data_IF_862064635570
#
_entry.id   IF_862064635570
#
_cell.length_a   1.000
_cell.length_b   1.000
_cell.length_c   1.000
_cell.angle_alpha   90.00
_cell.angle_beta   90.00
_cell.angle_gamma   90.00
#
_symmetry.space_group_name_H-M   'P 1'
#
loop_
_entity.id
_entity.type
_entity.pdbx_description
1 polymer ?
#
# COMPACT_ATOMS: atom_id res chain seq x y z
N UNK A 1 10.43 -12.81 8.69
CA UNK A 1 11.06 -11.60 8.38
C UNK A 1 10.04 -10.69 7.81
N UNK A 2 9.92 -9.28 8.00
CA UNK A 2 9.35 -8.85 8.27
C UNK A 2 9.46 -7.53 6.56
N UNK A 3 7.60 -7.06 6.60
CA UNK A 3 7.42 -6.57 5.33
C UNK A 3 6.53 -5.53 5.57
N UNK A 4 7.04 -4.09 5.51
CA UNK A 4 6.16 -2.74 5.68
C UNK A 4 5.55 -2.06 4.57
N UNK A 5 4.34 -1.76 5.00
CA UNK A 5 3.09 -1.35 3.70
C UNK A 5 3.08 0.15 3.94
N UNK A 6 3.64 0.68 2.91
CA UNK A 6 3.10 2.38 2.68
C UNK A 6 2.22 2.60 1.45
N UNK A 7 1.19 3.32 2.59
CA UNK A 7 -0.07 3.46 1.26
C UNK A 7 -0.14 4.98 1.62
N UNK A 8 -0.48 5.42 0.05
CA UNK A 8 -0.02 7.01 -0.22
C UNK A 8 -0.93 7.03 -1.31
N UNK A 9 -1.77 8.86 -0.62
CA UNK A 9 -2.42 9.01 -1.08
C UNK A 9 -3.82 8.58 -1.37
N UNK A 10 -5.20 9.46 -1.36
CA UNK A 10 -6.24 8.98 -0.96
C UNK A 10 -6.70 7.67 -1.58
N UNK A 11 -5.97 7.34 -2.63
CA UNK A 11 -6.56 5.54 -3.36
C UNK A 11 -5.70 4.61 -2.37
N UNK A 12 -4.38 5.01 -2.09
CA UNK A 12 -3.48 3.75 -1.49
C UNK A 12 -3.84 4.06 0.07
N UNK A 13 -4.47 5.28 0.56
CA UNK A 13 -5.14 5.27 1.88
C UNK A 13 -6.50 3.92 2.00
N UNK A 14 -7.54 4.34 1.16
CA UNK A 14 -8.70 3.70 1.42
C UNK A 14 -8.16 2.06 0.34
N UNK A 15 -7.58 1.93 -0.12
CA UNK A 15 -7.13 0.22 -0.31
C UNK A 15 -6.98 -0.08 0.57
N UNK A 16 -5.76 0.52 1.68
CA UNK A 16 -5.14 0.33 2.07
C UNK A 16 -6.00 0.11 3.88
N UNK A 17 -7.30 0.83 3.80
CA UNK A 17 -7.89 0.67 5.16
C UNK A 17 -8.73 -0.86 4.60
N UNK A 18 -9.26 -0.87 3.80
CA UNK A 18 -9.86 -2.21 3.28
C UNK A 18 -8.94 -3.62 3.56
N UNK A 19 -7.58 -3.34 3.06
CA UNK A 19 -6.33 -4.57 2.92
C UNK A 19 -6.59 -4.80 4.37
N UNK A 20 -6.24 -3.81 5.51
CA UNK A 20 -5.96 -3.62 6.81
C UNK A 20 -7.29 -4.62 7.60
N UNK A 21 -8.39 -4.28 7.68
CA UNK A 21 -9.77 -4.63 7.63
C UNK A 21 -9.63 -6.17 7.30
N UNK A 22 -9.40 -6.67 6.18
CA UNK A 22 -9.68 -7.95 6.02
C UNK A 22 -8.45 -8.89 6.71
N UNK A 23 -7.18 -8.30 6.65
CA UNK A 23 -6.13 -8.98 7.54
C UNK A 23 -6.61 -9.56 8.96
N UNK A 24 -7.17 -8.21 9.52
CA UNK A 24 -7.36 -8.49 10.85
C UNK A 24 -8.31 -9.68 11.35
N UNK A 25 -9.50 -9.64 9.96
CA UNK A 25 -10.42 -10.50 10.07
C UNK A 25 -10.10 -11.81 9.62
N UNK A 26 -9.14 -11.80 9.01
CA UNK A 26 -8.50 -13.20 8.78
C UNK A 26 -7.67 -13.68 9.58
N UNK A 27 -7.04 -12.93 10.47
CA UNK A 27 -6.01 -13.50 11.56
C UNK A 27 -6.75 -13.25 13.01
N UNK A 28 -8.34 -12.71 13.27
CA UNK A 28 -8.56 -12.94 13.96
C UNK A 28 -8.16 -11.17 15.02
N UNK A 29 -7.96 -10.51 14.93
CA UNK A 29 -7.15 -9.21 15.75
C UNK A 29 -8.16 -8.74 15.57
N UNK A 30 -9.32 -8.35 16.33
CA UNK A 30 -10.37 -7.40 16.89
C UNK A 30 -9.36 -5.84 16.47
N UNK A 31 -10.60 -4.72 16.38
CA UNK A 31 -9.78 -3.22 15.53
C UNK A 31 -9.28 -2.47 16.99
N UNK A 32 -9.25 -3.41 18.63
CA UNK A 32 -8.39 -3.20 19.40
C UNK A 32 -7.31 -3.90 19.58
N UNK A 33 -6.80 -4.13 18.63
CA UNK A 33 -5.67 -4.69 18.23
C UNK A 33 -5.53 -6.30 18.85
N UNK A 34 -6.42 -6.52 19.30
CA UNK A 34 -6.15 -8.41 20.45
C UNK A 34 -6.96 -9.22 19.49
N UNK A 35 -5.94 -10.46 19.74
CA UNK A 35 -6.15 -11.63 19.21
C UNK A 35 -7.77 -12.45 19.62
N UNK A 36 -8.79 -12.54 19.09
CA UNK A 36 -10.09 -12.69 19.69
C UNK A 36 -10.10 -14.15 20.15
N UNK A 37 -10.71 -14.47 21.69
CA UNK A 37 -10.56 -15.73 22.04
C UNK A 37 -11.22 -16.45 21.66
N UNK A 38 -12.18 -16.72 20.34
CA UNK A 38 -12.64 -17.73 19.82
C UNK A 38 -12.02 -17.90 18.43
N UNK A 39 -10.68 -17.50 18.18
CA UNK A 39 -9.73 -17.86 17.05
C UNK A 39 -8.82 -19.11 17.47
N UNK A 40 -9.49 -20.24 16.40
CA UNK A 40 -8.85 -21.86 17.07
C UNK A 40 -7.31 -21.52 17.22
N UNK A 41 -6.75 -22.69 17.97
CA UNK A 41 -5.26 -22.64 18.25
C UNK A 41 -4.38 -22.85 16.64
N UNK A 42 -5.16 -23.18 15.57
CA UNK A 42 -4.28 -22.94 14.29
C UNK A 42 -4.93 -22.33 13.50
N UNK A 43 -5.68 -20.83 13.93
CA UNK A 43 -5.38 -19.38 13.24
C UNK A 43 -4.44 -18.79 13.67
N UNK A 44 -3.73 -18.88 14.83
CA UNK A 44 -2.00 -17.94 15.44
C UNK A 44 -1.08 -18.86 15.05
N UNK A 45 -1.06 -19.01 13.58
CA UNK A 45 0.47 -19.26 13.61
C UNK A 45 1.09 -18.17 13.38
N UNK A 46 2.49 -18.60 14.19
CA UNK A 46 3.32 -17.33 13.88
C UNK A 46 3.87 -16.23 12.69
N UNK A 47 2.98 -16.49 11.76
CA UNK A 47 3.64 -16.17 10.10
C UNK A 47 3.05 -14.56 10.17
N UNK A 48 1.78 -14.19 11.14
CA UNK A 48 1.37 -12.83 10.95
C UNK A 48 2.34 -12.26 11.36
N UNK A 49 3.41 -12.53 12.34
CA UNK A 49 4.40 -11.42 12.68
C UNK A 49 5.27 -10.48 11.44
N UNK A 50 4.98 -11.08 10.39
CA UNK A 50 5.64 -10.31 9.53
C UNK A 50 4.93 -9.43 8.68
N UNK A 51 3.88 -8.91 9.00
CA UNK A 51 2.55 -7.71 8.80
C UNK A 51 2.34 -7.15 10.06
N UNK A 52 2.41 -7.91 11.23
CA UNK A 52 2.03 -6.82 13.19
C UNK A 52 3.41 -7.22 13.79
N UNK A 53 3.44 -5.84 14.55
CA UNK A 53 4.36 -6.31 15.36
C UNK A 53 3.69 -6.35 16.87
N UNK A 54 3.97 -6.91 17.84
CA UNK A 54 3.37 -7.35 19.07
C UNK A 54 4.40 -6.18 20.32
N UNK A 55 3.51 -5.28 20.50
CA UNK A 55 3.91 -4.30 21.51
C UNK A 55 4.03 -5.26 22.78
N UNK A 56 3.67 -5.96 23.16
CA UNK A 56 4.57 -6.50 24.57
C UNK A 56 3.33 -6.57 25.43
N UNK A 57 2.33 -5.58 25.36
CA UNK A 57 0.77 -5.85 26.14
C UNK A 57 -0.18 -6.74 25.68
N UNK A 58 0.20 -7.61 24.30
CA UNK A 58 -0.77 -8.62 23.56
C UNK A 58 -1.40 -7.92 22.74
N UNK A 59 -1.25 -6.79 22.20
CA UNK A 59 -1.50 -5.96 21.41
C UNK A 59 -0.75 -6.21 20.13
N UNK A 60 -1.41 -5.93 18.63
CA UNK A 60 -1.13 -6.08 17.36
C UNK A 60 -1.43 -4.85 16.82
N UNK A 61 -0.07 -4.23 16.10
CA UNK A 61 -0.18 -3.05 15.58
C UNK A 61 0.12 -3.64 13.61
N UNK A 62 -0.33 -2.81 13.14
CA UNK A 62 0.02 -3.15 11.70
C UNK A 62 1.39 -2.40 11.28
N UNK A 63 2.51 -3.00 10.28
CA UNK A 63 3.93 -2.25 10.42
C UNK A 63 3.12 -1.65 8.49
N UNK A 64 2.26 -0.80 9.38
CA UNK A 64 1.65 0.50 8.51
C UNK A 64 2.19 1.54 8.39
N UNK A 65 2.62 2.19 7.33
CA UNK A 65 2.57 3.84 7.04
C UNK A 65 1.42 4.66 5.97
N UNK A 66 1.26 6.22 6.73
CA UNK A 66 -0.14 6.01 5.75
C UNK A 66 0.37 7.49 5.47
N UNK A 67 -0.08 8.34 4.47
CA UNK A 67 0.71 9.38 3.74
C UNK A 67 0.07 9.84 2.73
N UNK A 68 -1.17 10.77 3.25
CA UNK A 68 -1.26 12.09 2.58
C UNK A 68 -1.18 13.61 2.85
N UNK A 69 -0.67 13.88 1.13
CA UNK A 69 -0.45 15.55 1.50
C UNK A 69 -1.90 16.36 1.90
N UNK A 70 -2.94 15.69 1.81
CA UNK A 70 -4.09 16.20 2.21
C UNK A 70 -5.10 15.51 3.51
N UNK A 71 -5.39 16.56 4.50
CA UNK A 71 -5.53 15.69 5.59
C UNK A 71 -7.03 15.34 5.74
N UNK A 72 -7.85 15.51 4.65
CA UNK A 72 -9.39 14.73 4.75
C UNK A 72 -9.58 12.98 4.72
N UNK A 73 -8.35 12.44 4.13
CA UNK A 73 -8.65 10.79 3.91
C UNK A 73 -8.35 10.01 4.34
N UNK A 74 -7.64 10.64 5.66
CA UNK A 74 -6.44 10.05 7.09
C UNK A 74 -7.99 9.61 8.33
N UNK A 75 -8.46 8.26 7.53
CA UNK A 75 -9.30 8.77 9.02
C UNK A 75 -8.88 8.24 10.67
N UNK A 76 -9.89 8.15 11.28
CA UNK A 76 -9.36 8.62 12.84
C UNK A 76 -8.84 7.09 13.37
N UNK A 77 -8.35 5.91 12.76
CA UNK A 77 -8.08 4.71 13.34
C UNK A 77 -6.55 4.79 12.81
N UNK A 78 -6.40 5.50 12.30
CA UNK A 78 -4.88 4.80 11.66
C UNK A 78 -3.64 5.92 12.46
N UNK A 79 -2.27 5.47 12.95
CA UNK A 79 -1.50 6.57 13.65
C UNK A 79 -0.88 6.81 12.38
N UNK A 80 -1.16 7.88 11.96
CA UNK A 80 0.26 8.09 10.83
C UNK A 80 -0.46 9.98 10.32
N UNK A 81 0.67 10.69 10.27
CA UNK A 81 0.54 11.87 9.89
C UNK A 81 -0.08 13.16 9.59
N UNK A 82 -0.11 13.96 10.21
CA UNK A 82 -1.14 15.25 10.06
C UNK A 82 0.15 16.32 9.28
N UNK A 83 -0.13 16.48 7.82
CA UNK A 83 1.40 17.09 6.94
C UNK A 83 1.09 18.70 8.19
N UNK A 84 2.54 19.53 8.52
CA UNK A 84 2.33 20.27 9.11
C UNK A 84 2.38 21.80 7.70
N UNK A 85 1.89 21.18 6.90
CA UNK A 85 2.13 22.35 5.30
C UNK A 85 0.04 22.58 5.05
N UNK A 86 -0.42 23.29 4.67
CA UNK A 86 -1.36 23.88 4.26
C UNK A 86 -1.33 23.21 2.31
N UNK A 87 -0.94 22.67 1.99
CA UNK A 87 -0.46 22.43 0.35
C UNK A 87 -1.04 21.12 -0.10
N UNK A 88 -2.53 21.11 -0.88
CA UNK A 88 -2.57 19.57 -1.47
C UNK A 88 -1.75 19.46 -3.03
N UNK A 89 -1.48 18.91 -3.33
CA UNK A 89 -0.72 17.70 -4.64
C UNK A 89 -1.54 18.40 -6.13
N UNK A 90 -2.66 18.79 -5.46
CA UNK A 90 -3.90 19.38 -6.98
C UNK A 90 -4.21 18.28 -7.76
N UNK A 91 -3.73 17.06 -7.80
CA UNK A 91 -3.81 16.37 -8.94
C UNK A 91 -2.70 16.47 -10.26
N UNK A 92 -1.53 17.01 -9.60
CA UNK A 92 -0.28 17.29 -10.12
C UNK A 92 1.03 16.68 -9.47
N UNK A 93 1.36 15.58 -10.70
CA UNK A 93 2.65 15.28 -10.14
C UNK A 93 3.95 15.87 -9.97
N UNK A 94 4.04 17.12 -10.89
CA UNK A 94 5.38 17.58 -10.15
C UNK A 94 5.36 18.55 -8.37
N UNK A 95 3.72 19.08 -8.33
CA UNK A 95 3.60 19.35 -6.91
C UNK A 95 3.95 17.92 -5.75
N UNK A 96 3.34 17.11 -6.12
CA UNK A 96 3.86 15.74 -5.01
C UNK A 96 5.22 15.52 -5.35
N UNK A 97 5.54 15.36 -6.12
CA UNK A 97 7.30 15.37 -6.94
C UNK A 97 8.16 16.35 -6.05
N UNK A 98 8.00 17.59 -6.61
CA UNK A 98 9.66 18.55 -6.25
C UNK A 98 8.75 19.42 -5.62
N UNK A 99 7.82 20.01 -5.32
CA UNK A 99 7.53 21.08 -4.06
C UNK A 99 6.52 20.53 -2.88
N UNK A 100 5.63 20.26 -2.99
CA UNK A 100 5.19 20.02 -1.47
C UNK A 100 5.73 18.97 -0.75
N UNK A 101 5.60 17.84 -1.52
CA UNK A 101 6.47 16.59 -1.38
C UNK A 101 7.91 16.71 -0.69
N UNK A 102 8.34 17.48 -1.13
CA UNK A 102 9.96 17.67 -0.21
C UNK A 102 9.69 18.58 1.33
N UNK A 103 8.49 19.07 1.40
CA UNK A 103 8.25 19.44 2.51
C UNK A 103 8.37 18.40 3.59
N UNK A 104 7.95 17.26 3.12
CA UNK A 104 7.30 16.11 3.88
C UNK A 104 7.86 15.08 4.06
N UNK A 105 8.74 14.55 2.85
CA UNK A 105 9.42 13.26 2.48
C UNK A 105 10.52 12.84 3.48
N UNK A 106 11.09 13.93 4.30
CA UNK A 106 12.14 13.65 5.32
C UNK A 106 11.09 13.01 6.87
N UNK A 107 10.23 13.68 6.76
CA UNK A 107 9.45 13.26 8.06
C UNK A 107 9.01 11.63 7.70
N UNK A 108 8.62 11.54 6.66
CA UNK A 108 8.34 10.23 6.05
C UNK A 108 8.87 8.96 6.20
N UNK A 109 10.14 9.35 5.52
CA UNK A 109 11.03 8.45 5.66
C UNK A 109 11.64 8.11 7.28
N UNK A 110 11.83 9.54 8.04
CA UNK A 110 12.78 9.30 9.89
C UNK A 110 11.42 8.20 10.37
N UNK A 111 9.90 8.21 9.58
CA UNK A 111 8.73 7.30 10.64
C UNK A 111 9.43 6.20 9.69
N UNK A 112 9.17 6.18 8.44
CA UNK A 112 9.74 4.18 7.86
C UNK A 112 10.83 4.04 8.77
N UNK A 113 11.98 4.57 8.94
CA UNK A 113 13.44 4.49 9.39
C UNK A 113 13.09 3.47 11.13
N UNK A 114 11.90 4.13 11.67
CA UNK A 114 11.65 3.91 12.92
C UNK A 114 10.97 2.39 12.90
N UNK A 115 10.02 2.42 11.80
CA UNK A 115 9.68 0.91 11.62
C UNK A 115 10.19 0.26 11.71
N UNK A 116 11.53 0.66 10.43
CA UNK A 116 12.50 -0.38 9.76
C UNK A 116 13.28 -0.77 11.16
N UNK A 117 14.02 -0.33 11.76
CA UNK A 117 14.86 -0.39 13.24
C UNK A 117 13.35 -1.52 14.05
N UNK A 118 12.53 -1.58 14.03
CA UNK A 118 11.34 -2.39 14.67
C UNK A 118 11.14 -4.01 14.44
N UNK A 119 12.02 -4.20 12.70
CA UNK A 119 12.02 -4.92 12.48
C UNK A 119 13.45 -5.78 12.56
N UNK A 120 13.37 -7.42 12.99
CA UNK A 120 14.38 -7.91 12.98
C UNK A 120 15.19 -8.66 11.66
N UNK A 121 14.46 -8.63 11.16
CA UNK A 121 14.89 -8.95 9.65
C UNK A 121 13.57 -8.41 8.45
N UNK A 122 13.94 -6.97 8.09
CA UNK A 122 12.98 -6.69 7.34
C UNK A 122 13.66 -7.38 5.76
N UNK A 123 12.43 -7.66 5.02
CA UNK A 123 12.36 -7.96 3.87
C UNK A 123 12.23 -6.95 2.50
N UNK A 124 11.22 -6.04 2.93
CA UNK A 124 10.96 -4.72 1.78
C UNK A 124 9.80 -3.96 2.21
N UNK A 125 9.57 -3.29 1.46
CA UNK A 125 7.92 -2.38 1.64
C UNK A 125 6.91 -2.75 0.19
N UNK A 126 5.92 -2.48 1.15
CA UNK A 126 4.75 -2.77 -0.16
C UNK A 126 4.20 -1.33 -0.42
N UNK A 127 4.29 -1.00 -1.29
CA UNK A 127 3.91 0.50 -1.92
C UNK A 127 2.57 0.50 -2.44
N UNK A 128 1.54 0.87 -2.17
CA UNK A 128 -0.09 1.24 -2.33
C UNK A 128 -0.22 2.39 -3.06
N UNK A 129 -0.90 3.09 -4.29
CA UNK A 129 -1.00 4.23 -4.59
C UNK A 129 -1.93 4.21 -5.86
N UNK A 130 -2.39 5.38 -6.30
CA UNK A 130 -2.65 5.74 -7.96
C UNK A 130 -1.71 6.21 -8.63
N UNK A 131 -1.63 5.70 -9.90
CA UNK A 131 -1.29 6.43 -10.83
C UNK A 131 -1.97 8.03 -11.08
N UNK A 132 -3.48 8.21 -11.08
CA UNK A 132 -3.76 9.27 -11.18
C UNK A 132 -3.38 10.45 -10.48
N UNK A 133 -3.49 10.40 -8.90
CA UNK A 133 -3.85 11.61 -8.05
C UNK A 133 -2.31 12.20 -7.93
N UNK A 134 -2.34 12.85 -7.85
CA UNK A 134 -0.74 14.47 -7.69
C UNK A 134 -0.18 13.44 -6.80
N UNK A 135 -0.51 13.31 -5.50
CA UNK A 135 0.17 12.63 -4.13
C UNK A 135 0.50 11.42 -4.55
N UNK A 136 -0.05 10.29 -4.77
CA UNK A 136 0.06 8.96 -5.47
C UNK A 136 0.66 8.65 -6.40
N UNK A 137 1.02 9.52 -7.50
CA UNK A 137 2.20 9.34 -8.33
C UNK A 137 3.54 10.10 -8.09
N UNK A 138 3.22 11.67 -7.95
CA UNK A 138 4.33 12.60 -7.39
C UNK A 138 5.20 11.94 -6.60
N UNK A 139 4.39 11.88 -4.95
CA UNK A 139 4.97 11.80 -4.03
C UNK A 139 5.88 10.42 -3.81
N UNK A 140 4.97 9.21 -4.34
CA UNK A 140 5.10 7.52 -4.58
C UNK A 140 6.84 7.68 -5.24
N UNK A 141 6.82 8.47 -6.71
CA UNK A 141 7.86 8.84 -7.42
C UNK A 141 9.22 8.90 -6.44
N UNK A 142 9.30 10.12 -5.63
CA UNK A 142 9.77 11.16 -4.46
C UNK A 142 10.31 9.89 -3.68
N UNK A 143 9.38 9.06 -3.09
CA UNK A 143 9.82 8.29 -1.83
C UNK A 143 10.52 6.85 -2.27
N UNK A 144 10.05 6.57 -3.40
CA UNK A 144 11.02 5.26 -4.53
C UNK A 144 12.48 5.48 -4.12
N UNK A 145 12.76 6.91 -5.12
CA UNK A 145 13.93 7.07 -4.85
C UNK A 145 14.37 7.19 -3.79
N UNK A 146 13.89 8.07 -2.77
CA UNK A 146 14.64 7.89 -1.03
C UNK A 146 14.80 6.26 -0.20
N UNK A 147 13.38 5.63 -0.96
CA UNK A 147 13.64 4.26 -0.07
C UNK A 147 14.91 3.28 -1.01
N UNK A 148 15.37 3.56 -1.79
CA UNK A 148 16.22 3.01 -3.55
C UNK A 148 17.67 3.51 -2.89
N UNK A 149 17.81 4.37 -2.48
CA UNK A 149 19.21 5.07 -1.59
C UNK A 149 19.48 4.40 -0.44
N UNK A 150 17.97 4.86 0.41
CA UNK A 150 18.12 3.90 1.77
C UNK A 150 18.49 2.74 2.07
N UNK A 151 17.54 1.56 1.44
CA UNK A 151 17.55 0.57 1.22
C UNK A 151 17.38 -0.35 -0.05
N UNK A 152 18.67 0.21 -0.88
CA UNK A 152 18.75 -1.07 -1.76
C UNK A 152 18.64 -1.73 -2.27
N UNK A 153 19.26 -3.11 -0.62
CA UNK A 153 18.84 -4.19 -1.23
C UNK A 153 17.40 -4.71 -0.89
N UNK A 154 17.03 -4.23 -0.57
CA UNK A 154 15.34 -4.54 0.28
C UNK A 154 14.51 -4.39 -1.10
N UNK A 155 13.64 -5.85 -1.31
CA UNK A 155 12.40 -5.23 -2.21
C UNK A 155 11.52 -4.47 -1.84
N UNK A 156 11.10 -3.70 -3.28
CA UNK A 156 10.04 -3.11 -3.34
C UNK A 156 8.58 -3.45 -4.41
N UNK A 157 7.67 -3.77 -4.03
CA UNK A 157 6.25 -4.21 -4.63
C UNK A 157 5.82 -3.27 -4.54
N UNK A 158 5.01 -3.05 -5.32
CA UNK A 158 3.57 -1.72 -5.79
C UNK A 158 2.23 -2.17 -6.11
N UNK A 159 0.94 -1.76 -6.12
CA UNK A 159 0.41 -1.82 -5.94
C UNK A 159 -0.80 -0.61 -6.32
N UNK A 160 -0.64 -0.61 -8.02
CA UNK A 160 -0.81 0.65 -8.47
C UNK A 160 -2.15 0.93 -9.24
N UNK A 161 -2.88 1.89 -8.45
CA UNK A 161 -4.52 2.28 -9.08
C UNK A 161 -4.11 2.41 -10.29
N UNK A 162 -4.69 2.08 -11.46
CA UNK A 162 -4.61 2.52 -12.97
C UNK A 162 -6.22 3.88 -13.04
N UNK A 163 -5.91 4.87 -13.62
CA UNK A 163 -7.16 5.29 -13.87
C UNK A 163 -7.70 4.61 -14.78
N UNK A 164 -9.10 5.00 -14.76
CA UNK A 164 -10.25 4.89 -15.43
C UNK A 164 -10.77 5.92 -16.00
N UNK A 165 -11.64 6.23 -17.14
CA UNK A 165 -12.51 7.60 -17.16
C UNK A 165 -13.82 7.42 -16.54
N UNK A 166 -14.20 6.72 -16.00
CA UNK A 166 -15.57 6.31 -15.81
C UNK A 166 -15.54 6.79 -14.25
N UNK A 167 -14.55 6.29 -13.86
CA UNK A 167 -13.89 6.88 -12.71
C UNK A 167 -13.09 7.18 -11.52
N UNK A 168 -12.40 8.64 -13.39
CA UNK A 168 -11.65 9.93 -12.78
C UNK A 168 -11.99 10.94 -12.45
N UNK A 169 -11.29 11.33 -11.77
CA UNK A 169 -11.47 12.84 -11.10
C UNK A 169 -10.76 14.08 -11.76
N UNK A 170 -9.73 13.59 -12.30
CA UNK A 170 -8.67 14.67 -13.12
C UNK A 170 -8.55 14.15 -14.07
N UNK A 171 -8.49 15.49 -15.58
CA UNK A 171 -8.66 15.37 -17.08
C UNK A 171 -6.94 14.98 -17.25
N UNK A 172 -5.66 15.62 -16.06
CA UNK A 172 -4.23 14.95 -15.72
C UNK A 172 -3.83 14.05 -15.74
N UNK A 173 -4.55 13.07 -15.45
CA UNK A 173 -4.58 11.50 -14.89
C UNK A 173 -4.00 10.65 -15.78
N UNK A 174 -3.47 11.13 -17.24
CA UNK A 174 -2.34 10.26 -17.98
C UNK A 174 -1.29 11.09 -18.34
N UNK A 175 -1.26 12.09 -17.63
CA UNK A 175 0.73 12.76 -17.74
C UNK A 175 0.97 12.24 -16.26
N UNK A 176 0.34 12.23 -14.97
CA UNK A 176 0.69 11.81 -14.31
C UNK A 176 0.86 10.24 -13.90
N UNK A 177 0.30 9.41 -14.64
CA UNK A 177 0.45 7.97 -14.88
C UNK A 177 1.97 8.00 -15.53
N UNK A 178 2.31 8.45 -16.77
CA UNK A 178 3.44 8.23 -17.13
C UNK A 178 4.42 8.75 -16.81
N UNK A 179 4.50 9.98 -15.98
CA UNK A 179 5.46 10.72 -15.37
C UNK A 179 6.05 9.77 -13.81
N UNK A 180 5.15 9.26 -13.38
CA UNK A 180 5.25 8.55 -12.04
C UNK A 180 5.75 6.97 -12.83
N UNK A 181 5.36 6.57 -13.28
CA UNK A 181 5.76 4.80 -14.00
C UNK A 181 7.11 5.12 -14.48
N UNK A 182 7.88 6.15 -15.47
CA UNK A 182 9.14 6.70 -15.97
C UNK A 182 9.92 6.84 -14.68
N UNK A 183 9.82 7.24 -13.65
CA UNK A 183 10.48 7.31 -12.22
C UNK A 183 10.17 6.40 -11.55
N UNK A 184 9.36 5.36 -11.11
CA UNK A 184 9.83 4.43 -10.84
C UNK A 184 9.89 3.71 -11.06
N UNK A 185 10.01 3.11 -12.40
CA UNK A 185 10.89 1.69 -12.95
C UNK A 185 11.91 1.76 -12.32
N UNK A 186 12.88 1.95 -12.45
CA UNK A 186 13.77 1.91 -11.96
C UNK A 186 14.36 1.49 -10.62
N UNK A 187 13.12 1.71 -9.48
CA UNK A 187 12.90 1.58 -8.23
C UNK A 187 12.23 0.65 -7.46
N UNK A 188 11.13 -0.11 -8.57
CA UNK A 188 10.41 -1.13 -8.45
C UNK A 188 10.54 -2.28 -8.59
N UNK A 189 10.64 -3.20 -8.11
CA UNK A 189 11.14 -4.67 -8.24
C UNK A 189 10.06 -5.86 -9.07
N UNK A 190 8.59 -5.39 -8.61
CA UNK A 190 7.66 -5.77 -9.19
C UNK A 190 6.47 -4.92 -8.93
N UNK A 191 5.62 -4.51 -9.93
CA UNK A 191 4.31 -3.73 -9.64
C UNK A 191 2.89 -4.40 -10.70
N UNK A 192 1.72 -4.76 -8.98
CA UNK A 192 0.70 -4.83 -9.89
C UNK A 192 -0.22 -3.81 -9.61
N UNK A 193 -0.62 -4.11 -11.27
CA UNK A 193 -1.43 -3.03 -11.51
C UNK A 193 -3.12 -3.14 -11.39
N UNK A 194 -3.90 -2.72 -10.72
CA UNK A 194 -5.11 -2.73 -10.88
C UNK A 194 -5.85 -1.58 -11.43
N UNK A 195 -6.78 -2.02 -12.64
CA UNK A 195 -7.55 -1.31 -13.27
C UNK A 195 -9.01 -1.08 -12.87
N UNK A 196 -9.44 0.38 -12.58
CA UNK A 196 -10.37 0.64 -12.05
C UNK A 196 -11.60 -0.04 -13.09
N UNK A 197 -11.49 0.17 -14.49
CA UNK A 197 -12.52 -0.25 -15.07
C UNK A 197 -12.43 -1.33 -15.03
N UNK A 198 -11.51 -2.57 -15.09
CA UNK A 198 -11.62 -3.78 -14.92
C UNK A 198 -12.51 -4.12 -13.50
N UNK A 199 -12.25 -3.75 -12.60
CA UNK A 199 -12.67 -3.63 -10.94
C UNK A 199 -14.42 -3.46 -11.08
N UNK A 200 -14.46 -2.17 -11.48
CA UNK A 200 -16.19 -1.59 -12.03
C UNK A 200 -16.61 -2.49 -12.62
N UNK A 201 -16.26 -3.14 -13.54
CA UNK A 201 -16.83 -4.03 -14.61
C UNK A 201 -17.14 -5.39 -14.15
N UNK A 202 -16.15 -5.99 -13.24
CA UNK A 202 -16.63 -7.10 -12.22
C UNK A 202 -17.68 -6.73 -11.57
N UNK A 203 -17.72 -5.50 -10.68
CA UNK A 203 -18.69 -5.26 -9.37
C UNK A 203 -20.27 -5.14 -10.28
N UNK A 204 -20.12 -4.19 -11.55
CA UNK A 204 -21.52 -4.50 -12.31
C UNK A 204 -21.81 -5.45 -12.69
N UNK A 205 -21.11 -6.55 -13.54
CA UNK A 205 -21.57 -7.72 -13.97
C UNK A 205 -21.74 -9.07 -13.38
N UNK A 206 -20.81 -8.75 -12.18
CA UNK A 206 -20.73 -10.14 -11.55
C UNK A 206 -21.59 -10.26 -10.17
N UNK A 207 -21.32 -8.95 -9.18
CA UNK A 207 -21.82 -8.78 -8.29
C UNK A 207 -23.39 -7.96 -8.45
N UNK A 208 -23.87 -7.98 -9.48
CA UNK A 208 -24.94 -6.94 -9.71
C UNK A 208 -25.72 -5.87 -8.93
N UNK A 209 -24.15 -4.93 -9.46
CA UNK A 209 -24.06 -3.53 -8.52
C UNK A 209 -24.40 -2.30 -9.69
N UNK A 210 -25.28 -2.43 -9.78
CA UNK A 210 -25.56 -1.23 -11.32
C UNK A 210 -24.47 0.00 -10.72
N UNK A 211 -24.23 0.68 -9.64
CA UNK A 211 -23.35 1.78 -9.81
C UNK A 211 -22.23 1.64 -8.67
N UNK A 212 -21.17 0.52 -8.67
CA UNK A 212 -19.97 0.56 -8.07
C UNK A 212 -19.61 2.01 -7.04
N UNK A 213 -19.59 1.91 -5.85
CA UNK A 213 -18.29 2.99 -5.16
C UNK A 213 -17.59 2.75 -4.87
N UNK A 214 -16.56 3.28 -4.70
CA UNK A 214 -15.13 3.05 -4.16
C UNK A 214 -15.06 2.30 -3.11
N UNK A 215 -16.05 2.07 -2.12
CA UNK A 215 -16.43 1.41 -0.79
C UNK A 215 -16.20 -0.35 -1.73
N UNK A 216 -17.32 -0.28 -2.95
CA UNK A 216 -17.01 -2.06 -3.08
C UNK A 216 -16.06 -2.09 -4.16
N UNK A 217 -15.28 -0.98 -4.94
CA UNK A 217 -14.30 -1.46 -5.55
C UNK A 217 -12.79 -1.56 -4.92
N UNK A 218 -12.99 -0.90 -3.43
CA UNK A 218 -11.76 -1.64 -2.79
C UNK A 218 -11.91 -2.46 -1.85
N UNK A 219 -12.71 -3.24 -1.70
CA UNK A 219 -13.31 -4.26 -1.06
C UNK A 219 -12.57 -5.52 -1.68
N UNK A 220 -13.39 -5.46 -3.22
CA UNK A 220 -12.36 -5.96 -4.50
C UNK A 220 -11.15 -6.56 -4.56
N UNK A 221 -10.52 -5.11 -4.12
CA UNK A 221 -9.20 -4.66 -4.75
C UNK A 221 -8.34 -5.97 -3.24
N UNK A 222 -9.36 -5.15 -2.25
CA UNK A 222 -8.35 -5.65 -1.15
C UNK A 222 -8.56 -7.28 -0.33
N UNK A 223 -9.78 -7.74 -1.37
CA UNK A 223 -9.58 -9.59 -1.82
C UNK A 223 -8.20 -10.05 -2.86
N UNK A 224 -8.31 -9.31 -3.53
CA UNK A 224 -7.35 -9.66 -4.68
C UNK A 224 -5.48 -9.24 -3.90
N UNK A 225 -5.54 -8.33 -3.37
CA UNK A 225 -4.29 -7.93 -2.54
C UNK A 225 -4.07 -8.83 -1.40
N UNK A 226 -5.02 -9.41 -0.76
CA UNK A 226 -4.89 -10.48 -0.03
C UNK A 226 -4.78 -11.72 -0.01
N UNK A 227 -4.99 -12.24 -1.26
CA UNK A 227 -4.63 -13.16 -2.35
C UNK A 227 -3.54 -12.98 -2.46
N UNK A 228 -2.83 -12.30 -3.06
CA UNK A 228 -1.52 -12.27 -3.39
C UNK A 228 -0.51 -12.02 -2.21
N UNK A 229 -0.78 -11.24 -1.09
CA UNK A 229 -0.34 -11.13 0.18
C UNK A 229 -0.30 -12.80 1.06
N UNK A 230 -1.31 -13.45 1.34
CA UNK A 230 -1.12 -14.52 1.95
C UNK A 230 0.03 -14.77 1.55
N UNK A 231 0.36 -15.51 0.50
CA UNK A 231 2.07 -16.26 0.74
C UNK A 231 2.99 -16.08 1.85
N UNK A 232 2.69 -14.49 2.54
CA UNK A 232 3.56 -13.80 2.67
C UNK A 232 3.26 -13.57 4.89
N UNK A 233 1.33 -14.37 4.45
CA UNK A 233 1.18 -13.82 5.68
C UNK A 233 0.83 -15.22 6.58
N UNK A 234 0.81 -16.34 5.64
CA UNK A 234 0.55 -17.60 6.19
C UNK A 234 2.01 -18.61 5.66
N UNK A 235 1.91 -19.52 6.34
CA UNK A 235 2.84 -20.30 6.20
C UNK A 235 2.02 -21.55 4.49
N UNK A 236 3.31 -21.11 4.05
CA UNK A 236 3.50 -22.02 2.73
C UNK A 236 4.30 -22.23 1.67
N UNK A 237 4.59 -22.83 0.83
CA UNK A 237 5.08 -23.31 0.08
C UNK A 237 5.81 -22.80 -1.34
N UNK A 238 5.27 -21.57 -1.52
CA UNK A 238 5.06 -20.51 -2.77
C UNK A 238 4.95 -19.33 -2.51
N UNK A 239 6.25 -18.44 -2.96
CA UNK A 239 6.46 -16.92 -2.85
C UNK A 239 6.27 -16.64 -1.51
N UNK A 240 7.23 -17.34 -0.33
CA UNK A 240 7.60 -17.30 1.17
C UNK A 240 7.65 -15.91 1.15
N UNK A 241 8.91 -15.42 0.44
CA UNK A 241 9.60 -14.06 0.36
C UNK A 241 9.48 -13.02 -0.96
N UNK A 242 9.70 -11.66 -0.63
CA UNK A 242 9.21 -10.65 -1.38
C UNK A 242 10.20 -10.94 -2.95
N UNK A 243 11.51 -11.67 -2.31
CA UNK A 243 12.24 -11.98 -3.44
C UNK A 243 12.19 -13.12 -4.43
N UNK A 244 11.12 -13.92 -3.61
CA UNK A 244 10.32 -14.71 -4.70
C UNK A 244 9.42 -14.07 -5.84
N UNK A 245 9.29 -13.52 -5.72
CA UNK A 245 8.32 -12.34 -6.35
C UNK A 245 8.69 -12.11 -7.40
N UNK A 246 9.99 -11.84 -7.62
CA UNK A 246 10.97 -11.09 -9.14
C UNK A 246 11.16 -12.37 -9.47
N UNK A 247 11.87 -13.34 -8.85
CA UNK A 247 12.41 -14.92 -9.38
C UNK A 247 11.16 -15.50 -10.18
N UNK A 248 9.79 -15.29 -9.90
CA UNK A 248 8.97 -16.44 -10.18
C UNK A 248 8.21 -15.56 -10.96
N UNK A 249 7.81 -14.32 -11.19
CA UNK A 249 7.39 -13.11 -11.96
C UNK A 249 8.19 -12.58 -13.14
N UNK A 250 9.30 -11.99 -12.53
CA UNK A 250 9.57 -11.02 -13.29
C UNK A 250 11.37 -11.57 -14.10
N UNK A 251 11.20 -12.47 -15.14
CA UNK A 251 12.44 -12.38 -16.07
C UNK A 251 13.51 -11.33 -16.16
N UNK A 252 12.93 -10.36 -16.32
CA UNK A 252 13.62 -9.00 -17.18
C UNK A 252 13.17 -8.15 -16.30
N UNK A 253 14.14 -7.06 -15.73
CA UNK A 253 13.55 -5.77 -14.61
C UNK A 253 12.99 -5.17 -15.13
N UNK A 254 12.66 -4.77 -16.55
CA UNK A 254 11.44 -4.09 -16.60
C UNK A 254 10.27 -4.22 -17.54
N UNK A 255 10.21 -5.59 -17.42
CA UNK A 255 8.55 -6.16 -17.86
C UNK A 255 8.18 -6.85 -16.92
#
# INVERSE_FOLDING_TARGET
RECISVHIGQAGVQMGNSCWELYCLEHGIEPDGVISSHASSGQADSSFGTFFSDTGSGKYVPRAIFVDLEPTVIGKSCKVFKPLGEGDAANNYARGHYTIGKEIIDSVVDRTRKMTEQCSGLQGFLGFHSFGGGTGSGFTSLLMERLSVEYSKKSKLEFSVYPAPQVSTAVVEPYNSILTTHTTLEHSDCSFMVDNEAIYDICNRNLDIERPTYTNLNRLIGQIVSSITASLRFDGALNVDLTEFQTNLVPYPRI
#
